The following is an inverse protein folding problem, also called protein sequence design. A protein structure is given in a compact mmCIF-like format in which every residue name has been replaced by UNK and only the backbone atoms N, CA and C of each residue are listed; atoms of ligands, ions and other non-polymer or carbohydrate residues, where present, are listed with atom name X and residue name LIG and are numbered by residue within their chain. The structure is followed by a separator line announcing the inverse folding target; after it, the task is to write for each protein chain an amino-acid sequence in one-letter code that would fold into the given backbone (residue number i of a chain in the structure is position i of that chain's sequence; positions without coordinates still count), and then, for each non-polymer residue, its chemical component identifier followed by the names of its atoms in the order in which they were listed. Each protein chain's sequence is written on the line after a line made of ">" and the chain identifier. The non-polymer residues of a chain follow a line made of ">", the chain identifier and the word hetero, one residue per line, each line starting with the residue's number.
data_IF_130070105988
#
_entry.id   IF_130070105988
#
_cell.length_a   1.000
_cell.length_b   1.000
_cell.length_c   1.000
_cell.angle_alpha   90.00
_cell.angle_beta   90.00
_cell.angle_gamma   90.00
#
_symmetry.space_group_name_H-M   'P 1'
#
loop_
_entity.id
_entity.type
_entity.pdbx_description
1 polymer ?
#
# COMPACT_ATOMS: atom_id res chain seq x y z
N UNK A 1 16.32 -25.96 14.53
CA UNK A 1 14.59 -25.70 13.91
C UNK A 1 13.97 -24.50 14.46
N UNK A 2 13.92 -24.19 15.35
CA UNK A 2 13.01 -22.65 15.80
C UNK A 2 13.93 -21.67 15.53
N UNK A 3 14.77 -21.25 15.71
CA UNK A 3 15.57 -20.38 15.14
C UNK A 3 15.37 -20.23 13.30
N UNK A 4 15.80 -20.99 12.97
CA UNK A 4 15.92 -20.53 11.66
C UNK A 4 14.50 -20.85 10.58
N UNK A 5 13.05 -21.46 11.56
CA UNK A 5 11.76 -20.77 11.14
C UNK A 5 11.62 -19.28 11.32
N UNK A 6 12.49 -18.83 12.75
CA UNK A 6 12.33 -17.47 12.50
C UNK A 6 12.90 -16.77 11.29
N UNK A 7 14.57 -16.98 11.20
CA UNK A 7 15.19 -15.70 10.55
C UNK A 7 14.41 -16.21 8.94
N UNK A 8 13.62 -17.82 8.89
CA UNK A 8 13.05 -17.76 7.71
C UNK A 8 11.88 -16.36 7.71
N UNK A 9 10.79 -16.44 8.66
CA UNK A 9 9.82 -15.67 8.46
C UNK A 9 10.11 -14.28 8.45
N UNK A 10 11.66 -13.85 9.16
CA UNK A 10 11.65 -12.35 8.99
C UNK A 10 12.28 -12.43 7.84
N UNK A 11 12.98 -13.09 6.66
CA UNK A 11 13.55 -12.88 5.59
C UNK A 11 12.22 -13.23 4.41
N UNK A 12 11.09 -13.22 4.52
CA UNK A 12 10.29 -13.50 3.85
C UNK A 12 9.24 -12.27 4.11
N UNK A 13 9.12 -11.66 5.82
CA UNK A 13 8.42 -10.42 5.63
C UNK A 13 9.07 -9.11 4.99
N UNK A 14 10.59 -9.24 5.14
CA UNK A 14 11.66 -8.03 4.35
C UNK A 14 11.46 -8.52 3.00
N UNK A 15 10.81 -9.55 1.88
CA UNK A 15 11.05 -9.97 0.52
C UNK A 15 9.15 -9.13 0.61
N UNK A 16 8.21 -9.63 1.22
CA UNK A 16 6.87 -9.27 1.15
C UNK A 16 7.03 -7.26 1.15
N UNK A 17 8.00 -6.65 1.90
CA UNK A 17 7.78 -5.49 2.17
C UNK A 17 8.62 -4.67 0.97
N UNK A 18 9.66 -5.32 -0.14
CA UNK A 18 10.38 -5.02 -1.05
C UNK A 18 8.90 -5.08 -1.78
N UNK A 19 8.13 -6.07 -2.09
CA UNK A 19 7.29 -6.00 -3.38
C UNK A 19 6.03 -4.83 -2.91
N UNK A 20 5.87 -4.48 -1.54
CA UNK A 20 4.86 -3.46 -1.28
C UNK A 20 5.76 -2.22 -1.53
N UNK A 21 6.76 -2.01 -1.36
CA UNK A 21 7.47 -0.93 -1.61
C UNK A 21 7.44 -0.72 -3.15
N UNK A 22 7.84 -1.91 -3.94
CA UNK A 22 7.56 -1.21 -5.36
C UNK A 22 6.59 -0.60 -5.78
N UNK A 23 5.39 -1.47 -5.09
CA UNK A 23 3.89 -0.82 -5.43
C UNK A 23 3.58 0.74 -4.92
N UNK A 24 4.33 0.53 -4.15
CA UNK A 24 4.01 2.03 -3.30
C UNK A 24 4.98 3.12 -3.77
N UNK A 25 5.98 2.67 -4.51
CA UNK A 25 6.82 3.90 -4.87
C UNK A 25 6.50 4.10 -6.14
N UNK A 26 6.19 2.57 -7.64
CA UNK A 26 6.05 2.76 -8.37
C UNK A 26 4.33 3.27 -8.98
N UNK A 27 4.04 3.07 -7.98
CA UNK A 27 2.04 3.20 -8.39
C UNK A 27 1.61 4.33 -7.49
N UNK A 28 1.54 4.03 -6.10
CA UNK A 28 0.84 5.12 -5.48
C UNK A 28 1.27 6.34 -5.33
N UNK A 29 2.44 6.53 -5.36
CA UNK A 29 3.21 8.25 -5.55
C UNK A 29 2.40 8.89 -6.68
N UNK A 30 2.34 7.98 -8.04
CA UNK A 30 2.12 8.72 -9.16
C UNK A 30 0.15 9.20 -9.08
N UNK A 31 -0.22 8.55 -8.24
CA UNK A 31 -1.97 8.83 -7.82
C UNK A 31 -2.35 10.48 -8.92
N UNK A 32 -1.58 11.39 -7.53
CA UNK A 32 -1.65 12.72 -7.93
C UNK A 32 -1.63 13.06 -9.28
N UNK A 33 -0.09 12.14 -10.53
CA UNK A 33 0.13 12.77 -11.78
C UNK A 33 -1.19 12.20 -12.37
N UNK A 34 -1.35 11.28 -11.97
CA UNK A 34 -2.87 10.32 -12.82
C UNK A 34 -3.94 11.58 -13.07
N UNK A 35 -3.95 12.32 -11.28
CA UNK A 35 -5.24 12.98 -11.55
C UNK A 35 -5.15 14.12 -12.27
N UNK A 36 -4.51 14.64 -12.38
CA UNK A 36 -3.27 15.64 -13.48
C UNK A 36 -3.59 15.47 -14.44
N UNK A 37 -3.24 14.39 -15.07
CA UNK A 37 -3.58 13.60 -16.55
C UNK A 37 -4.83 13.92 -16.62
N UNK A 38 -5.62 13.51 -15.75
CA UNK A 38 -7.20 13.32 -16.08
C UNK A 38 -7.79 14.35 -16.02
N UNK A 39 -7.13 15.16 -15.86
CA UNK A 39 -7.49 17.08 -16.24
C UNK A 39 -8.05 17.75 -15.02
N UNK A 40 -8.29 16.88 -14.05
CA UNK A 40 -8.80 17.55 -12.17
C UNK A 40 -8.75 18.33 -12.30
N UNK A 41 -9.31 19.35 -11.64
CA UNK A 41 -9.06 20.38 -11.00
C UNK A 41 -7.58 20.48 -9.69
N UNK A 42 -7.04 21.47 -9.25
CA UNK A 42 -6.44 21.25 -8.26
C UNK A 42 -6.99 21.45 -6.41
N UNK A 43 -8.11 21.41 -6.70
CA UNK A 43 -8.77 21.30 -5.65
C UNK A 43 -9.49 19.85 -5.49
N UNK A 44 -10.30 19.20 -6.65
CA UNK A 44 -10.05 17.79 -6.55
C UNK A 44 -9.06 16.87 -6.67
N UNK A 45 -7.68 17.26 -7.26
CA UNK A 45 -6.73 16.74 -6.86
C UNK A 45 -5.85 16.82 -5.07
N UNK A 46 -6.36 18.04 -5.10
CA UNK A 46 -6.49 17.86 -3.20
C UNK A 46 -6.73 17.29 -2.08
N UNK A 47 -8.20 17.26 -2.23
CA UNK A 47 -9.14 16.58 -2.18
C UNK A 47 -9.02 15.18 -1.87
N UNK A 48 -8.65 14.62 -3.56
CA UNK A 48 -8.26 12.87 -3.80
C UNK A 48 -7.36 12.52 -3.05
N UNK A 49 -5.89 13.85 -2.91
CA UNK A 49 -4.64 13.20 -1.58
C UNK A 49 -5.47 13.27 -0.01
N UNK A 50 -6.22 14.23 0.19
CA UNK A 50 -5.96 14.04 1.74
C UNK A 50 -7.45 13.13 2.60
N UNK A 51 -8.32 13.41 1.33
CA UNK A 51 -10.00 12.76 1.82
C UNK A 51 -9.99 11.13 2.36
N UNK A 52 -9.15 10.61 1.29
CA UNK A 52 -9.78 9.15 1.15
C UNK A 52 -8.73 8.65 1.96
N UNK A 53 -6.86 9.04 2.88
CA UNK A 53 -6.77 8.88 3.79
C UNK A 53 -7.09 9.12 5.22
N UNK A 54 -8.04 10.18 5.05
CA UNK A 54 -8.97 10.43 6.27
C UNK A 54 -9.85 9.44 6.81
N UNK A 55 -10.66 9.38 5.29
CA UNK A 55 -11.57 8.10 5.44
C UNK A 55 -10.66 6.78 5.74
N UNK A 56 -9.68 6.04 5.25
CA UNK A 56 -8.86 5.25 5.78
C UNK A 56 -8.69 5.19 7.07
N UNK A 57 -8.37 5.95 7.71
CA UNK A 57 -7.85 6.33 9.44
C UNK A 57 -8.96 6.43 9.94
N UNK A 58 -9.76 6.79 9.79
CA UNK A 58 -11.08 6.93 10.44
C UNK A 58 -12.04 5.41 10.14
N UNK A 59 -11.87 4.77 9.34
CA UNK A 59 -12.52 3.19 9.41
C UNK A 59 -11.29 2.34 9.88
N UNK A 60 -10.04 2.45 10.14
CA UNK A 60 -8.79 1.67 10.94
C UNK A 60 -9.37 2.11 12.48
N UNK A 61 -9.97 2.59 12.98
CA UNK A 61 -10.75 2.46 14.33
C UNK A 61 -11.65 1.10 14.02
N UNK A 62 -12.64 0.79 13.51
CA UNK A 62 -13.31 -0.19 13.58
C UNK A 62 -12.37 -1.84 12.71
N UNK A 63 -11.12 -1.38 12.31
CA UNK A 63 -10.49 -2.92 11.89
C UNK A 63 -10.17 -3.55 13.14
N UNK A 64 -10.26 -3.22 14.02
CA UNK A 64 -9.96 -4.39 15.40
C UNK A 64 -11.65 -5.29 15.47
N UNK A 65 -12.32 -4.70 15.14
CA UNK A 65 -13.54 -5.36 15.55
C UNK A 65 -14.22 -6.48 14.23
N UNK A 66 -13.32 -5.77 13.38
CA UNK A 66 -13.38 -6.49 11.89
C UNK A 66 -12.74 -8.04 12.01
N UNK A 67 -11.02 -7.61 12.41
CA UNK A 67 -10.46 -8.54 12.29
C UNK A 67 -11.02 -10.02 13.07
N UNK A 68 -11.20 -9.31 14.04
CA UNK A 68 -12.27 -10.39 15.10
C UNK A 68 -13.18 -11.48 14.34
N UNK A 69 -13.57 -10.92 13.96
CA UNK A 69 -14.22 -12.12 12.58
C UNK A 69 -13.45 -13.09 11.64
N UNK A 70 -12.49 -12.59 11.62
CA UNK A 70 -11.37 -13.61 11.04
C UNK A 70 -10.93 -14.83 11.51
N UNK A 71 -10.99 -16.10 11.36
CA UNK A 71 -9.99 -16.90 12.17
C UNK A 71 -8.72 -17.04 12.63
N UNK A 72 -7.97 -15.99 11.79
CA UNK A 72 -6.51 -15.64 12.16
C UNK A 72 -6.41 -14.25 11.96
N UNK A 73 -5.41 -13.78 12.40
CA UNK A 73 -4.37 -12.55 11.78
C UNK A 73 -4.59 -12.37 10.60
N UNK A 74 -3.50 -13.66 10.39
CA UNK A 74 -3.20 -14.15 8.99
C UNK A 74 -3.98 -14.05 7.73
N UNK A 75 -5.05 -14.63 7.78
CA UNK A 75 -6.16 -14.71 7.29
C UNK A 75 -6.78 -12.74 6.67
N UNK A 76 -7.06 -12.75 7.72
CA UNK A 76 -7.15 -10.88 7.60
C UNK A 76 -6.18 -10.18 7.07
N UNK A 77 -5.24 -10.58 7.23
CA UNK A 77 -3.88 -9.38 6.62
C UNK A 77 -3.54 -9.62 4.69
N UNK A 78 -3.90 -11.37 4.73
CA UNK A 78 -3.80 -11.64 3.33
C UNK A 78 -5.02 -11.64 2.44
N UNK A 79 -6.05 -11.66 3.16
CA UNK A 79 -7.45 -11.51 2.55
C UNK A 79 -7.44 -9.54 1.69
N UNK A 80 -7.12 -9.08 3.00
CA UNK A 80 -7.14 -7.14 2.58
C UNK A 80 -6.32 -7.00 1.20
N UNK A 81 -4.54 -7.70 1.75
CA UNK A 81 -3.28 -7.83 0.64
C UNK A 81 -4.16 -7.57 -0.57
N UNK A 82 -4.65 -8.91 -0.69
CA UNK A 82 -5.25 -9.11 -2.29
C UNK A 82 -6.62 -8.38 -3.00
N UNK A 83 -7.53 -8.37 -1.58
CA UNK A 83 -8.33 -6.80 -2.35
C UNK A 83 -7.76 -5.72 -2.33
N UNK A 84 -6.76 -5.00 -1.86
CA UNK A 84 -5.78 -4.21 -2.34
C UNK A 84 -5.13 -4.32 -3.44
N UNK A 85 -4.77 -5.60 -3.99
CA UNK A 85 -4.08 -6.04 -5.49
C UNK A 85 -4.88 -5.89 -6.43
N UNK A 86 -6.32 -6.39 -5.96
CA UNK A 86 -7.78 -6.33 -7.27
C UNK A 86 -7.97 -4.73 -7.58
N UNK A 87 -7.70 -4.08 -6.16
CA UNK A 87 -8.42 -2.52 -6.35
C UNK A 87 -7.20 -2.16 -7.98
N UNK A 88 -5.78 -2.13 -7.93
CA UNK A 88 -5.13 -1.90 -8.94
C UNK A 88 -5.87 -2.40 -10.42
N UNK A 89 -6.20 -3.51 -10.35
CA UNK A 89 -6.78 -4.04 -11.77
C UNK A 89 -7.82 -3.62 -12.19
N UNK A 90 -8.95 -2.88 -10.75
CA UNK A 90 -10.09 -1.72 -11.02
C UNK A 90 -9.36 -0.77 -11.41
N UNK A 91 -8.44 0.20 -10.90
CA UNK A 91 -8.12 1.57 -11.61
C UNK A 91 -8.01 1.57 -12.78
N UNK A 92 -7.01 0.19 -13.41
CA UNK A 92 -6.33 0.06 -14.72
C UNK A 92 -7.89 0.18 -15.41
N UNK A 93 -9.04 -0.52 -15.10
CA UNK A 93 -9.69 -1.02 -15.89
C UNK A 93 -10.89 0.31 -16.00
N UNK A 94 -10.84 1.14 -14.41
CA UNK A 94 -11.61 2.86 -15.24
C UNK A 94 -10.83 3.40 -15.67
N UNK A 95 -9.58 3.37 -15.59
CA UNK A 95 -8.44 4.53 -16.94
C UNK A 95 -9.09 4.22 -18.30
N UNK A 96 -9.33 3.60 -18.95
CA UNK A 96 -9.10 2.97 -19.97
C UNK A 96 -10.96 3.74 -20.26
N UNK A 97 -11.52 3.85 -19.66
CA UNK A 97 -13.25 4.19 -19.06
C UNK A 97 -13.11 6.11 -19.12
N UNK A 98 -12.14 6.86 -19.46
CA UNK A 98 -12.09 7.98 -19.01
C UNK A 98 -12.84 8.70 -17.58
N UNK A 99 -12.17 8.15 -16.83
CA UNK A 99 -13.29 7.94 -15.94
C UNK A 99 -13.68 9.34 -14.73
N UNK A 100 -14.58 9.59 -14.55
CA UNK A 100 -15.42 11.01 -13.68
C UNK A 100 -14.70 11.01 -12.74
N UNK A 101 -14.37 12.17 -12.04
CA UNK A 101 -13.83 12.17 -10.81
C UNK A 101 -14.19 11.47 -9.35
N UNK A 102 -15.91 11.17 -9.56
CA UNK A 102 -16.34 10.50 -8.15
C UNK A 102 -16.18 9.29 -8.23
N UNK A 103 -15.60 8.48 -9.39
CA UNK A 103 -15.27 6.66 -9.87
C UNK A 103 -13.87 6.63 -9.04
N UNK A 104 -12.93 7.89 -9.55
CA UNK A 104 -11.41 8.30 -8.60
C UNK A 104 -11.50 7.91 -7.35
N UNK A 105 -12.64 9.06 -6.70
CA UNK A 105 -12.77 9.58 -5.74
C UNK A 105 -13.35 7.59 -4.46
N UNK A 106 -14.46 7.61 -4.70
CA UNK A 106 -14.98 6.09 -4.76
C UNK A 106 -13.86 4.95 -4.41
N UNK A 107 -13.13 4.58 -5.53
CA UNK A 107 -11.91 3.83 -5.69
C UNK A 107 -10.96 4.08 -4.81
N UNK A 108 -10.45 5.40 -4.82
CA UNK A 108 -9.63 5.50 -3.53
C UNK A 108 -9.84 5.55 -2.38
N UNK A 109 -10.74 5.93 -1.74
CA UNK A 109 -11.78 6.06 -0.53
C UNK A 109 -11.26 4.10 0.11
N UNK A 110 -12.10 3.62 -0.93
CA UNK A 110 -12.11 2.01 -0.71
C UNK A 110 -10.14 1.24 -0.68
N UNK A 111 -9.31 1.53 -1.33
CA UNK A 111 -8.38 1.22 -1.60
C UNK A 111 -7.62 1.79 -0.15
N UNK A 112 -7.46 3.19 0.14
CA UNK A 112 -6.73 3.75 1.17
C UNK A 112 -7.83 3.09 2.77
N UNK A 113 -8.98 2.64 2.91
CA UNK A 113 -9.87 2.00 3.70
C UNK A 113 -9.18 0.43 3.80
N UNK A 114 -8.79 -0.39 2.94
CA UNK A 114 -8.17 -1.44 2.76
C UNK A 114 -6.73 -1.70 3.66
N UNK A 115 -5.92 -0.71 2.98
CA UNK A 115 -4.56 -0.43 2.78
C UNK A 115 -4.29 0.01 5.17
N UNK A 116 -5.18 1.13 5.60
CA UNK A 116 -5.03 1.24 6.54
C UNK A 116 -5.56 0.34 7.59
N UNK A 117 -6.45 -0.80 7.16
CA UNK A 117 -7.05 -1.48 7.72
C UNK A 117 -5.87 -2.74 8.14
N UNK A 118 -5.16 -3.05 7.16
CA UNK A 118 -3.86 -4.01 7.31
C UNK A 118 -3.06 -3.13 8.44
N UNK A 119 -2.67 -2.45 8.19
CA UNK A 119 -1.33 -1.58 9.23
C UNK A 119 -1.52 -2.33 10.80
N UNK A 120 -2.55 -2.04 11.78
CA UNK A 120 -2.31 -2.50 13.53
C UNK A 120 -2.34 -4.02 13.23
N UNK A 121 -2.91 -4.57 12.39
CA UNK A 121 -3.23 -6.05 12.10
C UNK A 121 -1.74 -6.93 11.67
N UNK A 122 -1.08 -6.46 10.95
CA UNK A 122 -0.08 -6.86 10.37
C UNK A 122 1.02 -6.22 11.78
N UNK A 123 1.13 -5.36 11.99
CA UNK A 123 2.05 -4.89 13.44
C UNK A 123 2.10 -6.15 14.56
N UNK A 124 0.95 -6.34 14.74
CA UNK A 124 0.57 -6.94 16.09
C UNK A 124 1.13 -8.67 15.31
N UNK A 125 0.70 -8.73 14.08
CA UNK A 125 1.11 -10.17 13.66
C UNK A 125 2.14 -10.43 13.74
N UNK A 126 3.43 -9.43 13.23
CA UNK A 126 4.95 -9.47 13.49
C UNK A 126 5.02 -9.37 14.85
N UNK A 127 4.76 -8.89 15.32
CA UNK A 127 4.95 -8.57 17.14
C UNK A 127 4.92 -9.90 17.47
N UNK A 128 4.43 -10.58 17.18
CA UNK A 128 4.69 -12.68 17.64
C UNK A 128 5.70 -13.11 17.30
N UNK A 129 6.36 -12.46 15.80
CA UNK A 129 7.37 -13.74 15.46
C UNK A 129 8.50 -13.20 15.67
N UNK A 130 8.68 -11.60 15.57
CA UNK A 130 9.82 -11.06 16.37
C UNK A 130 10.30 -10.90 17.94
N UNK A 131 11.40 -11.57 18.35
CA UNK A 131 11.87 -11.14 19.55
C UNK A 131 11.94 -10.17 20.05
N UNK A 132 11.72 -9.39 21.21
CA UNK A 132 11.93 -7.87 21.62
C UNK A 132 13.25 -7.74 21.74
N UNK A 133 13.99 -8.33 21.83
CA UNK A 133 15.30 -8.20 22.21
C UNK A 133 15.87 -7.28 20.82
N UNK A 134 15.74 -7.95 19.49
CA UNK A 134 15.78 -7.58 18.28
C UNK A 134 15.06 -6.99 17.41
N UNK A 135 13.85 -6.65 17.67
CA UNK A 135 13.06 -5.81 16.87
C UNK A 135 13.10 -4.90 16.28
N UNK A 136 13.91 -3.33 16.97
CA UNK A 136 14.32 -2.08 16.66
C UNK A 136 15.08 -2.62 15.71
N UNK A 137 16.13 -3.28 16.08
CA UNK A 137 17.55 -3.09 14.71
C UNK A 137 16.67 -4.20 13.50
N UNK A 138 15.44 -5.29 13.76
CA UNK A 138 15.14 -5.79 12.74
C UNK A 138 14.31 -4.81 11.97
N UNK A 139 13.55 -4.27 12.45
CA UNK A 139 12.56 -2.87 11.66
C UNK A 139 13.57 -1.96 11.09
N UNK A 140 14.53 -1.64 11.72
CA UNK A 140 15.50 -0.75 11.06
C UNK A 140 16.32 -1.00 9.46
N UNK A 141 16.56 -1.78 9.63
CA UNK A 141 17.08 -2.89 8.78
C UNK A 141 15.94 -2.90 7.36
N UNK A 142 15.31 -3.56 8.09
CA UNK A 142 13.84 -4.07 6.78
C UNK A 142 13.46 -2.46 6.54
N UNK A 143 13.24 -1.21 7.20
CA UNK A 143 12.84 0.36 6.49
C UNK A 143 13.67 0.48 5.92
N UNK A 144 15.14 0.15 6.57
CA UNK A 144 16.29 0.98 5.19
C UNK A 144 16.18 0.37 3.93
N UNK A 145 15.67 -0.83 3.54
CA UNK A 145 15.68 -1.54 2.71
C UNK A 145 14.22 -1.23 1.81
N UNK A 146 13.58 -1.00 2.69
CA UNK A 146 12.14 -0.68 1.95
C UNK A 146 12.18 0.11 1.48
N UNK A 147 12.37 1.18 2.34
CA UNK A 147 12.82 2.96 1.67
C UNK A 147 14.10 2.88 -0.06
N UNK A 148 15.06 2.18 0.69
CA UNK A 148 15.89 2.00 -0.74
C UNK A 148 15.11 1.73 -2.37
N UNK A 149 14.22 0.72 -1.75
CA UNK A 149 13.80 0.18 -3.14
C UNK A 149 12.29 1.25 -3.67
N UNK A 150 11.89 1.35 -2.60
CA UNK A 150 10.42 2.40 -2.99
C UNK A 150 11.06 3.94 -3.52
N UNK A 151 12.28 3.99 -3.39
CA UNK A 151 12.56 5.41 -3.70
C UNK A 151 13.77 4.91 -5.56
N UNK A 152 14.09 3.75 -5.67
CA UNK A 152 14.57 3.43 -6.60
C UNK A 152 12.81 3.06 -7.41
N UNK A 153 12.41 2.36 -7.52
CA UNK A 153 10.77 2.19 -8.13
C UNK A 153 9.86 3.40 -8.51
N UNK A 154 10.54 4.70 -7.49
CA UNK A 154 9.98 6.08 -8.12
C UNK A 154 10.69 6.41 -8.99
N UNK A 155 12.00 6.27 -8.73
CA UNK A 155 12.90 6.95 -9.99
C UNK A 155 12.12 6.16 -11.29
N UNK A 156 12.89 4.92 -11.19
CA UNK A 156 12.25 4.12 -12.24
C UNK A 156 10.85 4.37 -12.98
N UNK A 157 9.73 4.41 -12.70
CA UNK A 157 8.52 5.04 -12.38
C UNK A 157 8.57 6.50 -13.21
N UNK A 158 9.30 7.24 -12.71
CA UNK A 158 9.30 8.86 -12.88
C UNK A 158 10.09 8.55 -14.36
N UNK A 159 10.79 7.66 -14.91
CA UNK A 159 11.64 7.84 -16.03
C UNK A 159 10.76 7.11 -16.98
N UNK A 160 10.10 6.33 -16.77
CA UNK A 160 9.13 5.72 -17.56
C UNK A 160 8.28 6.57 -18.39
N UNK A 161 7.52 7.35 -17.44
CA UNK A 161 6.03 8.35 -17.41
C UNK A 161 7.25 9.84 -18.39
N UNK A 162 8.72 9.99 -18.01
CA UNK A 162 9.51 10.80 -19.30
C UNK A 162 9.72 10.41 -20.88
N UNK A 163 9.77 9.44 -20.51
CA UNK A 163 10.17 8.82 -22.05
C UNK A 163 8.65 8.83 -22.73
N UNK A 164 7.54 8.60 -22.22
CA UNK A 164 6.63 8.01 -23.16
C UNK A 164 5.85 9.43 -22.91
N UNK A 165 6.17 10.79 -22.30
CA UNK A 165 5.79 12.02 -23.18
C UNK A 165 6.21 12.36 -23.69
N UNK A 166 7.70 12.04 -23.77
CA UNK A 166 8.21 13.08 -25.12
C UNK A 166 8.00 11.97 -26.09
N UNK A 167 7.30 11.12 -26.28
CA UNK A 167 7.02 10.23 -27.53
C UNK A 167 5.66 11.12 -28.10
N UNK A 168 4.60 11.96 -27.43
CA UNK A 168 3.38 12.24 -27.20
C UNK A 168 3.34 13.64 -28.16
#
# INVERSE_FOLDING_TARGET
>A
KEKDKIKKNLKLSTVEGCFWAIMYGGGETFLSACAVFLQFTPFQISFLSAFPPFVGSCFQLFSASIKNKFKDIKHFVVTMSYLQAMLWIVLVILLFYKPTYKYILIWSCIYWTTGTAIQPAWTAWMGYFVPRRIRARYFGKRNRIIGFISFLATLIAGFILDIYNDNM
#
